data_IF_934674709909
#
_entry.id   IF_934674709909
#
_cell.length_a   1.000
_cell.length_b   1.000
_cell.length_c   1.000
_cell.angle_alpha   90.00
_cell.angle_beta   90.00
_cell.angle_gamma   90.00
#
_symmetry.space_group_name_H-M   'P 1'
#
loop_
_entity.id
_entity.type
_entity.pdbx_description
1 polymer ?
#
# COMPACT_ATOMS: atom_id res chain seq x y z
N UNK A 1 -6.17 0.31 -3.55
CA UNK A 1 -7.03 0.27 -4.39
C UNK A 1 -7.75 -1.20 -4.93
N UNK A 2 -9.18 -1.29 -5.72
CA UNK A 2 -9.79 -2.52 -6.18
C UNK A 2 -8.48 -3.11 -7.21
N UNK A 3 -8.85 -4.48 -6.94
CA UNK A 3 -7.91 -5.62 -7.68
C UNK A 3 -8.90 -5.90 -9.04
N UNK A 4 -10.10 -5.24 -8.86
CA UNK A 4 -10.50 -5.24 -10.47
C UNK A 4 -10.24 -4.06 -11.40
N UNK A 5 -9.52 -2.97 -10.90
CA UNK A 5 -8.97 -1.78 -11.40
C UNK A 5 -7.51 -2.18 -12.30
N UNK A 6 -7.54 -2.40 -13.55
CA UNK A 6 -6.26 -2.34 -14.62
C UNK A 6 -5.19 -1.19 -13.66
N UNK A 7 -5.34 0.02 -13.89
CA UNK A 7 -4.60 1.10 -13.28
C UNK A 7 -4.04 0.40 -11.85
N UNK A 8 -4.85 0.32 -10.84
CA UNK A 8 -4.02 -0.23 -9.97
C UNK A 8 -3.23 -1.51 -10.04
N UNK A 9 -3.86 -2.52 -10.57
CA UNK A 9 -2.88 -3.89 -11.09
C UNK A 9 -1.57 -3.37 -11.49
N UNK A 10 -1.78 -2.40 -12.59
CA UNK A 10 -0.66 -2.00 -13.32
C UNK A 10 0.54 -1.06 -12.40
N UNK A 11 0.12 -0.31 -11.23
CA UNK A 11 1.03 0.35 -10.61
C UNK A 11 1.72 -0.35 -9.76
N UNK A 12 0.62 -1.65 -8.80
CA UNK A 12 1.44 -2.12 -8.17
C UNK A 12 2.33 -3.69 -8.78
N UNK A 13 2.02 -4.10 -10.07
CA UNK A 13 2.85 -4.66 -11.14
C UNK A 13 3.96 -3.93 -11.46
N UNK A 14 4.19 -2.97 -11.81
CA UNK A 14 5.60 -1.90 -12.01
C UNK A 14 6.27 -1.62 -10.57
N UNK A 15 5.64 -1.53 -9.30
CA UNK A 15 6.13 -1.42 -8.50
C UNK A 15 6.86 -2.82 -7.75
N UNK A 16 6.08 -3.51 -7.82
CA UNK A 16 7.23 -5.51 -7.40
C UNK A 16 7.89 -5.43 -8.74
N UNK A 17 8.35 -5.00 -9.47
CA UNK A 17 9.47 -5.23 -10.60
C UNK A 17 10.64 -4.34 -10.16
N UNK A 18 9.97 -3.57 -9.40
CA UNK A 18 11.67 -2.92 -8.78
C UNK A 18 11.75 -3.32 -7.41
N UNK A 19 10.44 -3.20 -6.36
CA UNK A 19 10.56 -3.35 -4.75
C UNK A 19 9.61 -4.51 -4.96
N UNK A 20 10.20 -5.94 -4.77
CA UNK A 20 9.61 -7.06 -4.50
C UNK A 20 8.29 -6.89 -3.13
N UNK A 21 8.60 -6.00 -2.03
CA UNK A 21 7.62 -5.79 -1.18
C UNK A 21 7.00 -4.36 -1.27
N UNK A 22 6.18 -4.97 -2.22
CA UNK A 22 5.03 -3.96 -3.17
C UNK A 22 4.10 -4.50 -2.60
N UNK A 23 2.50 -4.04 -2.20
CA UNK A 23 1.57 -4.81 -1.55
C UNK A 23 0.54 -4.05 -2.56
N UNK A 24 -0.50 -4.77 -2.90
CA UNK A 24 -1.98 -3.98 -3.21
C UNK A 24 -2.95 -4.79 -1.92
N UNK A 25 -3.13 -3.47 -1.36
CA UNK A 25 -4.33 -3.65 -0.32
C UNK A 25 -5.60 -2.46 -0.42
N UNK A 26 -7.14 -3.05 -0.87
CA UNK A 26 -7.99 -2.27 -0.85
C UNK A 26 -8.53 -1.64 0.32
N UNK A 27 -8.00 -2.08 1.35
CA UNK A 27 -8.48 -1.38 3.29
C UNK A 27 -7.34 -1.55 3.66
N UNK A 28 -7.53 -0.74 4.87
CA UNK A 28 -6.28 -0.68 6.19
C UNK A 28 -6.29 -1.96 6.52
N UNK A 29 -7.33 -2.57 7.22
CA UNK A 29 -7.26 -4.40 7.61
C UNK A 29 -6.72 -4.98 6.80
N UNK A 30 -6.21 -5.14 5.63
CA UNK A 30 -5.44 -6.42 4.72
C UNK A 30 -3.77 -5.78 5.05
N UNK A 31 -3.49 -4.74 5.80
CA UNK A 31 -2.16 -4.70 6.39
C UNK A 31 -1.38 -5.54 7.15
N UNK A 32 -0.57 -6.16 6.86
CA UNK A 32 0.19 -6.60 8.15
C UNK A 32 1.27 -6.28 8.51
N UNK A 33 1.80 -6.61 9.44
CA UNK A 33 2.67 -5.60 10.46
C UNK A 33 4.27 -6.25 10.08
N UNK A 34 4.00 -7.50 9.28
CA UNK A 34 5.65 -8.46 8.98
C UNK A 34 5.79 -7.48 8.02
N UNK A 35 5.02 -7.06 6.55
CA UNK A 35 5.88 -6.47 5.54
C UNK A 35 6.43 -5.04 6.34
N UNK A 36 6.73 -4.66 7.28
CA UNK A 36 7.42 -3.68 7.61
C UNK A 36 8.43 -3.77 8.54
N UNK A 37 9.07 -5.10 8.69
CA UNK A 37 10.23 -5.91 9.33
C UNK A 37 11.43 -5.69 8.87
N UNK A 38 12.01 -4.55 9.39
CA UNK A 38 13.66 -4.23 9.05
C UNK A 38 13.21 -2.78 7.57
N UNK A 39 12.45 -2.47 7.53
CA UNK A 39 12.10 -1.32 6.24
C UNK A 39 12.49 -0.09 7.28
N UNK A 40 13.44 1.03 6.09
CA UNK A 40 14.03 2.05 6.70
C UNK A 40 12.78 3.46 6.47
N UNK A 41 11.82 3.14 5.12
CA UNK A 41 11.14 4.01 4.97
C UNK A 41 10.13 2.94 4.20
N UNK A 42 9.08 3.76 4.28
CA UNK A 42 7.50 3.28 3.45
C UNK A 42 7.35 4.19 2.31
N UNK A 43 6.63 3.84 1.08
CA UNK A 43 6.04 4.74 0.02
C UNK A 43 4.56 4.07 0.48
N UNK A 44 3.83 5.09 -0.03
CA UNK A 44 1.86 4.87 0.08
C UNK A 44 1.76 5.66 -1.45
N UNK A 45 1.00 4.80 -2.32
CA UNK A 45 0.52 5.46 -4.10
C UNK A 45 -0.70 4.65 -3.65
N UNK A 46 -1.84 5.28 -4.12
CA UNK A 46 -3.27 4.79 -4.72
C UNK A 46 -3.74 5.31 -6.27
N UNK A 47 -4.04 4.14 -6.75
CA UNK A 47 -5.37 4.61 -7.83
C UNK A 47 -6.02 5.94 -7.58
N UNK A 48 -6.34 6.24 -9.27
CA UNK A 48 -7.40 7.60 -9.28
C UNK A 48 -8.44 7.55 -8.53
N UNK A 49 -9.03 6.26 -8.43
CA UNK A 49 -10.37 6.05 -7.52
C UNK A 49 -10.68 5.59 -6.34
N UNK A 50 -9.24 5.87 -6.05
CA UNK A 50 -9.24 5.63 -4.22
C UNK A 50 -9.78 6.98 -3.59
N UNK A 51 -10.42 6.57 -2.60
CA UNK A 51 -10.48 8.31 -1.51
C UNK A 51 -9.17 8.65 -1.00
N UNK A 52 -9.04 9.71 -0.76
CA UNK A 52 -8.18 10.75 0.17
C UNK A 52 -8.50 9.74 1.49
N UNK A 53 -9.74 9.37 1.87
CA UNK A 53 -10.07 9.03 3.18
C UNK A 53 -8.78 7.70 3.56
N UNK A 54 -9.25 6.64 2.56
CA UNK A 54 -8.55 5.62 2.52
C UNK A 54 -7.22 5.45 2.61
N UNK A 55 -6.50 6.67 2.01
CA UNK A 55 -4.82 6.89 1.89
C UNK A 55 -4.37 7.64 3.36
N UNK A 56 -5.52 8.26 3.64
CA UNK A 56 -4.92 8.47 5.10
C UNK A 56 -5.29 7.64 6.45
N UNK A 57 -6.13 6.82 6.34
CA UNK A 57 -6.18 5.78 7.75
C UNK A 57 -5.00 4.81 7.12
N UNK A 58 -4.64 4.18 6.20
CA UNK A 58 -3.20 3.46 5.49
C UNK A 58 -2.17 4.22 6.09
N UNK A 59 -1.98 5.40 6.06
CA UNK A 59 -0.58 6.12 6.44
C UNK A 59 -0.41 6.28 7.96
N UNK A 60 -2.00 6.50 8.74
CA UNK A 60 -2.04 6.36 9.86
C UNK A 60 -1.47 5.37 10.90
N UNK A 61 -2.58 4.08 10.23
CA UNK A 61 -2.15 2.96 10.17
C UNK A 61 -0.51 2.53 10.44
N UNK A 62 0.10 2.65 9.66
CA UNK A 62 2.23 2.91 9.11
C UNK A 62 2.57 3.16 10.02
N UNK A 63 2.22 4.45 9.99
CA UNK A 63 2.79 5.26 11.15
C UNK A 63 2.60 4.53 13.17
N UNK A 64 1.88 4.20 13.44
CA UNK A 64 1.41 3.80 14.77
C UNK A 64 2.14 2.06 14.35
N UNK A 65 2.78 1.14 13.24
CA UNK A 65 3.89 0.87 13.87
C UNK A 65 5.15 1.02 13.69
N UNK A 66 6.04 0.03 14.65
CA UNK A 66 7.65 0.49 15.02
C UNK A 66 8.03 -0.59 13.59
N UNK A 67 8.73 1.07 13.11
CA UNK A 67 9.41 0.54 11.37
C UNK A 67 11.06 0.73 11.72
#
# INVERSE_FOLDING_TARGET
>A
GSFTSANTKRLTSIAEKINPSSYQVQKVDEIQSDWFRNAKSVGISAGASTPDEIVTEVKEKISALPI
#
